data_IF_659552599580
#
_entry.id   IF_659552599580
#
_cell.length_a   1.000
_cell.length_b   1.000
_cell.length_c   1.000
_cell.angle_alpha   90.00
_cell.angle_beta   90.00
_cell.angle_gamma   90.00
#
_symmetry.space_group_name_H-M   'P 1'
#
loop_
_entity.id
_entity.type
_entity.pdbx_description
1 polymer ?
#
# COMPACT_ATOMS: atom_id res chain seq x y z
N UNK A 1 -14.07 11.28 13.59
CA UNK A 1 -12.67 11.97 13.33
C UNK A 1 -12.65 13.14 13.09
N UNK A 2 -12.12 14.50 13.63
CA UNK A 2 -11.85 16.01 13.09
C UNK A 2 -10.99 16.12 12.34
N UNK A 3 -11.73 17.49 11.34
CA UNK A 3 -10.60 17.74 10.47
C UNK A 3 -8.98 18.22 11.10
N UNK A 4 -8.79 18.78 11.82
CA UNK A 4 -7.11 18.45 12.17
C UNK A 4 -6.44 17.08 12.59
N UNK A 5 -7.39 16.16 13.09
CA UNK A 5 -7.07 14.89 13.20
C UNK A 5 -6.37 14.13 11.22
N UNK A 6 -7.68 14.75 10.77
CA UNK A 6 -7.68 14.28 9.33
C UNK A 6 -6.15 14.78 8.08
N UNK A 7 -5.96 15.73 8.91
CA UNK A 7 -5.28 17.02 8.44
C UNK A 7 -3.72 16.76 8.67
N UNK A 8 -3.88 16.25 9.99
CA UNK A 8 -2.23 15.32 9.99
C UNK A 8 -1.91 14.50 9.70
N UNK A 9 -2.78 12.91 9.68
CA UNK A 9 -2.77 11.68 8.58
C UNK A 9 -2.31 12.28 7.52
N UNK A 10 -3.15 13.30 6.73
CA UNK A 10 -2.67 13.61 5.20
C UNK A 10 -1.49 14.04 4.89
N UNK A 11 -1.01 15.27 5.59
CA UNK A 11 0.25 15.91 5.58
C UNK A 11 1.46 14.70 6.03
N UNK A 12 1.64 13.57 7.00
CA UNK A 12 2.04 12.97 7.18
C UNK A 12 2.13 11.68 6.43
N UNK A 13 1.24 11.82 6.04
CA UNK A 13 1.33 10.56 4.57
C UNK A 13 2.17 10.72 3.61
N UNK A 14 1.32 12.33 2.93
CA UNK A 14 2.11 12.74 2.20
C UNK A 14 4.04 13.22 2.28
N UNK A 15 4.00 13.49 2.94
CA UNK A 15 5.30 14.06 3.19
C UNK A 15 6.15 12.54 3.18
N UNK A 16 5.55 11.90 3.96
CA UNK A 16 6.36 10.37 4.07
C UNK A 16 6.31 9.45 2.30
N UNK A 17 5.08 9.84 1.47
CA UNK A 17 5.74 8.77 0.35
C UNK A 17 6.43 9.78 -0.54
N UNK A 18 6.69 11.41 -0.49
CA UNK A 18 7.53 11.78 -0.95
C UNK A 18 8.68 11.80 -0.68
N UNK A 19 9.26 11.25 0.84
CA UNK A 19 10.97 11.36 0.93
C UNK A 19 11.16 9.96 0.64
N UNK A 20 10.05 8.58 0.58
CA UNK A 20 10.24 7.40 0.26
C UNK A 20 10.57 7.04 -0.88
N UNK A 21 9.76 8.43 -1.98
CA UNK A 21 10.24 8.30 -3.52
C UNK A 21 11.19 8.39 -3.78
N UNK A 22 11.79 9.14 -3.16
CA UNK A 22 13.18 10.01 -3.05
C UNK A 22 14.17 9.16 -3.26
N UNK A 23 14.23 8.36 -1.78
CA UNK A 23 15.01 7.29 -1.27
C UNK A 23 15.17 5.97 -2.42
N UNK A 24 14.16 5.66 -2.99
CA UNK A 24 14.35 4.66 -3.74
C UNK A 24 14.07 5.13 -5.40
N UNK A 25 13.74 6.05 -5.91
CA UNK A 25 14.11 6.40 -7.19
C UNK A 25 15.82 6.94 -7.05
N UNK A 26 16.46 7.66 -6.03
CA UNK A 26 17.97 7.36 -6.11
C UNK A 26 18.19 6.21 -5.96
N UNK A 27 18.17 5.51 -5.52
CA UNK A 27 18.80 3.46 -5.23
C UNK A 27 18.48 3.44 -7.08
N UNK A 28 17.39 3.43 -7.19
CA UNK A 28 17.24 2.94 -8.57
C UNK A 28 17.67 3.92 -9.58
N UNK A 29 18.13 4.70 -9.67
CA UNK A 29 18.87 5.52 -10.42
C UNK A 29 20.16 5.39 -10.91
N UNK A 30 21.09 5.00 -9.03
CA UNK A 30 22.34 4.33 -9.25
C UNK A 30 22.45 3.20 -9.92
N UNK A 31 21.07 1.99 -9.70
CA UNK A 31 21.19 0.61 -10.06
C UNK A 31 21.23 0.57 -11.31
N UNK A 32 20.14 1.10 -11.97
CA UNK A 32 19.63 0.86 -13.42
C UNK A 32 19.66 2.22 -13.95
N UNK A 33 20.55 2.51 -14.93
CA UNK A 33 20.94 3.10 -15.64
C UNK A 33 19.79 3.82 -17.06
N UNK A 34 19.08 2.55 -16.72
CA UNK A 34 18.08 3.01 -17.88
C UNK A 34 16.75 3.42 -17.16
N UNK A 35 16.79 3.58 -16.14
CA UNK A 35 16.10 4.18 -15.28
C UNK A 35 15.94 5.79 -15.05
N UNK A 36 14.58 6.49 -15.63
CA UNK A 36 13.90 7.82 -15.93
C UNK A 36 12.89 7.98 -15.10
N UNK A 37 12.88 8.97 -14.53
CA UNK A 37 11.26 9.40 -14.69
C UNK A 37 11.03 10.39 -14.86
N UNK A 38 9.84 9.88 -15.78
CA UNK A 38 9.54 11.03 -17.03
C UNK A 38 10.98 10.98 -18.21
N UNK A 39 11.50 10.84 -18.56
CA UNK A 39 12.68 11.01 -19.36
C UNK A 39 13.63 12.36 -19.67
N UNK A 40 13.65 12.90 -18.13
CA UNK A 40 14.44 14.04 -18.39
C UNK A 40 15.44 13.76 -17.89
N UNK A 41 17.01 14.52 -18.22
CA UNK A 41 18.16 13.91 -17.87
C UNK A 41 19.22 15.17 -17.12
N UNK A 42 18.24 15.69 -16.63
CA UNK A 42 18.83 16.71 -15.75
C UNK A 42 18.68 15.94 -14.08
N UNK A 43 19.72 15.66 -13.12
CA UNK A 43 19.36 15.44 -11.48
C UNK A 43 18.51 15.97 -10.78
N UNK A 44 18.31 17.34 -10.96
CA UNK A 44 17.33 17.99 -10.31
C UNK A 44 16.40 17.65 -10.38
N UNK A 45 15.52 17.77 -11.82
CA UNK A 45 14.41 17.42 -12.77
C UNK A 45 13.95 16.40 -11.96
N UNK A 46 14.79 15.15 -12.09
CA UNK A 46 14.75 13.70 -11.55
C UNK A 46 13.97 13.50 -10.27
N UNK A 47 14.92 14.08 -9.55
CA UNK A 47 14.59 14.36 -7.79
C UNK A 47 13.34 15.07 -7.87
N UNK A 48 13.10 15.83 -8.63
CA UNK A 48 11.47 16.65 -8.82
C UNK A 48 10.35 16.12 -9.13
N UNK A 49 10.57 14.96 -10.18
CA UNK A 49 9.13 14.20 -11.17
C UNK A 49 9.49 12.84 -9.97
N UNK A 50 10.52 12.58 -8.78
CA UNK A 50 10.83 11.38 -8.37
C UNK A 50 9.70 11.82 -6.58
N UNK A 51 9.78 13.28 -6.25
CA UNK A 51 8.83 13.66 -5.25
C UNK A 51 7.46 14.39 -6.11
N UNK A 52 7.17 14.54 -7.07
CA UNK A 52 5.74 14.21 -7.24
C UNK A 52 5.13 12.93 -7.70
N UNK A 53 5.89 12.05 -8.14
CA UNK A 53 5.39 10.78 -8.55
C UNK A 53 4.93 10.15 -6.40
N UNK A 54 5.70 10.56 -5.62
CA UNK A 54 5.37 9.78 -4.17
C UNK A 54 4.06 11.29 -3.63
N UNK A 55 3.93 12.46 -3.92
CA UNK A 55 3.14 12.81 -3.56
C UNK A 55 1.88 12.43 -4.52
N UNK A 56 1.83 11.74 -5.16
CA UNK A 56 0.82 10.74 -6.34
C UNK A 56 0.67 9.94 -5.51
N UNK A 57 1.48 8.67 -5.58
CA UNK A 57 1.48 7.25 -5.15
C UNK A 57 0.53 7.93 -3.40
N UNK A 58 0.95 8.82 -2.34
CA UNK A 58 0.38 8.70 -1.49
C UNK A 58 -0.82 9.04 -1.18
N UNK A 59 -1.04 9.90 -2.32
CA UNK A 59 -3.02 10.72 -2.33
C UNK A 59 -3.62 9.48 -2.54
N UNK A 60 -2.93 8.74 -3.63
CA UNK A 60 -3.52 7.24 -4.14
C UNK A 60 -4.02 6.53 -3.20
N UNK A 61 -2.48 6.03 -2.18
CA UNK A 61 -2.78 5.39 -0.88
C UNK A 61 -3.78 6.06 0.62
N UNK A 62 -4.16 7.52 0.35
CA UNK A 62 -5.02 8.45 1.35
C UNK A 62 -6.23 7.40 0.47
N UNK A 63 -6.75 7.79 -0.73
CA UNK A 63 -8.12 7.50 -1.51
C UNK A 63 -8.63 6.29 -0.88
N UNK A 64 -7.48 4.67 -1.19
CA UNK A 64 -8.10 3.80 -0.90
C UNK A 64 -7.88 3.26 0.74
N UNK A 65 -7.26 4.34 1.39
CA UNK A 65 -7.33 4.10 3.35
C UNK A 65 -9.01 4.86 3.73
N UNK A 66 -9.71 5.75 2.92
CA UNK A 66 -10.86 6.38 2.96
C UNK A 66 -11.80 5.25 2.71
N UNK A 67 -11.52 4.65 1.47
CA UNK A 67 -12.73 3.72 0.83
C UNK A 67 -12.91 2.79 1.78
N UNK A 68 -11.65 1.97 2.24
CA UNK A 68 -11.47 0.77 3.53
C UNK A 68 -12.06 1.40 4.74
N UNK A 69 -11.98 2.85 5.38
CA UNK A 69 -13.07 3.15 6.06
C UNK A 69 -14.30 3.39 5.99
N UNK A 70 -14.62 3.80 4.63
CA UNK A 70 -15.97 4.00 4.44
C UNK A 70 -16.75 1.99 4.48
N UNK A 71 -16.16 1.33 3.58
CA UNK A 71 -16.24 0.23 3.79
C UNK A 71 -16.46 0.17 5.17
N UNK A 72 -15.95 -0.48 6.05
CA UNK A 72 -15.92 -1.06 7.36
C UNK A 72 -16.88 -0.26 8.10
N UNK A 73 -17.13 1.09 8.17
CA UNK A 73 -17.95 1.40 8.56
C UNK A 73 -19.70 1.29 8.06
N UNK A 74 -19.65 0.87 6.63
CA UNK A 74 -20.64 0.22 6.26
C UNK A 74 -21.43 -0.87 6.48
N UNK A 75 -20.02 -2.10 6.89
CA UNK A 75 -20.13 -3.25 6.89
C UNK A 75 -20.36 -3.66 8.29
N UNK A 76 -19.70 -3.00 9.27
CA UNK A 76 -20.18 -2.68 10.92
C UNK A 76 -21.57 -2.47 10.93
N UNK A 77 -22.68 -1.93 10.18
CA UNK A 77 -23.61 -1.61 10.10
C UNK A 77 -24.53 -2.25 9.65
N UNK A 78 -24.27 -3.46 8.59
CA UNK A 78 -25.07 -4.80 8.06
C UNK A 78 -24.51 -5.76 8.45
N UNK A 79 -23.24 -6.63 8.79
CA UNK A 79 -22.68 -7.70 9.61
C UNK A 79 -22.82 -7.36 10.77
N UNK A 80 -23.81 -7.86 11.51
CA UNK A 80 -23.86 -7.92 13.31
C UNK A 80 -22.46 -9.23 14.01
N UNK A 81 -21.97 -9.82 13.02
CA UNK A 81 -21.09 -11.02 13.21
C UNK A 81 -19.98 -10.78 12.89
N UNK A 82 -19.12 -10.16 13.90
CA UNK A 82 -17.82 -9.92 13.68
C UNK A 82 -16.88 -11.26 13.31
N UNK A 83 -17.38 -12.36 13.37
CA UNK A 83 -16.62 -13.56 12.62
C UNK A 83 -16.89 -13.89 10.81
N UNK A 84 -17.90 -13.39 10.94
CA UNK A 84 -18.57 -13.67 9.66
C UNK A 84 -17.64 -12.61 8.68
N UNK A 85 -17.86 -11.10 9.48
CA UNK A 85 -16.50 -10.31 8.68
C UNK A 85 -15.00 -10.12 8.62
N UNK A 86 -14.53 -10.85 9.70
CA UNK A 86 -13.12 -11.30 9.69
C UNK A 86 -13.02 -12.08 8.40
N UNK A 87 -14.19 -13.56 8.33
CA UNK A 87 -14.26 -14.46 7.15
C UNK A 87 -14.22 -13.97 5.93
N UNK A 88 -15.07 -13.09 5.49
CA UNK A 88 -15.12 -11.86 4.54
C UNK A 88 -13.93 -11.59 3.65
N UNK A 89 -13.45 -10.67 5.14
CA UNK A 89 -11.72 -9.88 4.86
C UNK A 89 -11.42 -11.26 4.60
N UNK A 90 -10.61 -12.63 4.78
CA UNK A 90 -9.48 -13.47 4.67
C UNK A 90 -10.04 -13.92 3.38
N UNK A 91 -11.38 -14.03 3.21
CA UNK A 91 -11.93 -14.55 1.66
C UNK A 91 -11.39 -13.73 0.53
N UNK A 92 -11.69 -12.43 0.30
CA UNK A 92 -10.67 -11.34 -0.09
C UNK A 92 -9.31 -11.24 0.03
N UNK A 93 -8.61 -11.84 1.08
CA UNK A 93 -7.33 -11.68 0.91
C UNK A 93 -6.76 -12.27 -0.57
N UNK A 94 -7.13 -13.89 0.10
CA UNK A 94 -7.02 -15.07 -0.44
C UNK A 94 -7.27 -14.94 -2.41
N UNK A 95 -8.48 -14.45 -2.58
CA UNK A 95 -9.10 -14.16 -4.01
C UNK A 95 -7.77 -13.20 -4.72
N UNK A 96 -7.91 -12.03 -4.08
CA UNK A 96 -6.69 -11.01 -4.18
C UNK A 96 -5.37 -11.02 -4.93
N UNK A 97 -5.04 -11.95 -4.01
CA UNK A 97 -3.65 -12.87 -3.88
C UNK A 97 -3.51 -13.70 -5.19
N UNK A 98 -4.51 -14.73 -5.43
CA UNK A 98 -4.94 -15.20 -6.31
C UNK A 98 -5.26 -14.56 -7.83
N UNK A 99 -5.38 -13.32 -7.91
CA UNK A 99 -5.59 -12.57 -9.06
C UNK A 99 -4.49 -11.54 -9.29
N UNK A 100 -3.64 -11.83 -8.29
CA UNK A 100 -2.57 -10.75 -8.93
C UNK A 100 -1.38 -11.96 -8.90
N UNK A 101 -1.41 -13.22 -9.08
CA UNK A 101 -0.99 -14.35 -9.85
C UNK A 101 -1.17 -14.07 -11.49
N UNK A 102 -2.40 -14.60 -11.38
CA UNK A 102 -3.24 -14.50 -12.57
C UNK A 102 -3.34 -13.53 -13.63
N UNK A 103 -3.07 -12.32 -13.26
CA UNK A 103 -2.83 -10.92 -13.24
C UNK A 103 -1.68 -10.98 -14.18
N UNK A 104 -0.26 -11.31 -13.60
CA UNK A 104 0.42 -11.17 -13.91
C UNK A 104 1.28 -12.43 -14.82
N UNK A 105 0.60 -13.52 -14.60
CA UNK A 105 0.78 -14.49 -15.55
C UNK A 105 0.02 -14.05 -17.27
N UNK A 106 -1.08 -12.97 -17.04
CA UNK A 106 -1.60 -12.77 -18.29
C UNK A 106 -0.79 -11.77 -18.86
N UNK A 107 -0.64 -10.62 -18.50
CA UNK A 107 0.29 -9.93 -18.76
C UNK A 107 1.81 -9.77 -19.75
N UNK A 108 1.80 -10.84 -18.46
CA UNK A 108 3.86 -11.34 -18.97
C UNK A 108 4.44 -12.47 -19.78
N UNK A 109 2.95 -13.21 -20.90
CA UNK A 109 2.92 -14.18 -21.45
C UNK A 109 4.50 -14.12 -22.05
N UNK A 110 4.99 -15.13 -21.25
CA UNK A 110 6.17 -15.37 -21.82
C UNK A 110 7.69 -15.74 -21.11
N UNK A 111 7.95 -17.01 -21.53
CA UNK A 111 9.10 -18.12 -20.47
C UNK A 111 9.50 -18.25 -19.12
N UNK A 112 8.79 -17.51 -18.23
CA UNK A 112 8.43 -17.78 -16.85
C UNK A 112 7.94 -18.64 -16.15
N UNK A 113 8.42 -19.22 -15.44
CA UNK A 113 7.94 -20.22 -14.24
C UNK A 113 6.50 -19.45 -13.60
N UNK A 114 5.91 -20.20 -13.04
CA UNK A 114 4.19 -19.83 -11.85
C UNK A 114 5.05 -19.54 -10.83
N UNK A 115 6.10 -20.07 -10.49
CA UNK A 115 6.64 -19.55 -9.40
C UNK A 115 7.54 -18.18 -9.28
N UNK A 116 7.80 -17.81 -10.39
CA UNK A 116 8.38 -16.40 -10.33
C UNK A 116 7.07 -15.20 -10.04
N UNK A 117 6.36 -15.66 -10.83
CA UNK A 117 4.72 -14.51 -10.75
C UNK A 117 4.35 -14.92 -9.13
N UNK A 118 4.84 -15.75 -8.06
CA UNK A 118 3.96 -15.83 -7.17
C UNK A 118 5.17 -14.98 -6.23
N UNK A 119 6.15 -14.08 -6.53
CA UNK A 119 7.32 -13.79 -5.58
C UNK A 119 6.77 -12.50 -5.15
N UNK A 120 6.10 -11.65 -5.78
CA UNK A 120 5.34 -10.57 -5.65
C UNK A 120 4.09 -10.79 -4.22
N UNK A 121 3.40 -11.41 -5.03
CA UNK A 121 2.45 -11.72 -4.08
C UNK A 121 2.88 -12.28 -2.45
N UNK A 122 3.99 -12.97 -2.28
CA UNK A 122 4.47 -13.60 -1.02
C UNK A 122 5.16 -12.58 -0.15
N UNK A 123 5.82 -11.29 -1.16
CA UNK A 123 6.25 -10.44 -0.17
C UNK A 123 5.34 -9.33 0.31
N UNK A 124 4.31 -9.17 -0.55
CA UNK A 124 3.24 -8.28 -0.13
C UNK A 124 2.55 -8.77 0.94
N UNK A 125 2.13 -9.85 0.98
CA UNK A 125 1.56 -11.00 2.13
C UNK A 125 2.62 -10.75 3.56
N UNK A 126 3.52 -11.05 3.18
CA UNK A 126 4.51 -11.17 4.32
C UNK A 126 4.78 -9.89 5.16
N UNK A 127 4.87 -8.82 4.29
CA UNK A 127 4.76 -7.59 4.50
C UNK A 127 3.40 -6.74 5.31
N UNK A 128 2.17 -7.25 5.05
CA UNK A 128 1.05 -7.35 5.79
C UNK A 128 0.83 -7.80 7.04
N UNK A 129 1.72 -9.71 6.79
CA UNK A 129 1.45 -9.67 8.07
C UNK A 129 2.33 -9.23 9.31
N UNK A 130 2.96 -8.69 8.74
CA UNK A 130 4.24 -7.95 10.21
C UNK A 130 3.78 -6.52 10.22
N UNK A 131 2.72 -5.93 9.49
CA UNK A 131 2.59 -4.88 10.06
C UNK A 131 1.07 -5.01 10.86
N UNK A 132 0.40 -6.27 10.56
CA UNK A 132 -0.66 -6.69 11.10
C UNK A 132 -0.25 -7.16 12.71
N UNK A 133 0.67 -8.04 12.42
CA UNK A 133 1.40 -8.41 14.05
C UNK A 133 1.91 -7.10 14.63
N UNK A 134 2.61 -5.87 14.25
CA UNK A 134 3.20 -4.73 14.58
C UNK A 134 1.52 -3.89 15.44
N UNK A 135 0.34 -3.96 14.52
CA UNK A 135 -0.83 -3.51 14.85
C UNK A 135 -1.82 -4.12 16.19
N UNK A 136 -1.48 -5.13 16.28
CA UNK A 136 -1.93 -5.97 17.30
C UNK A 136 -1.13 -6.09 18.50
N UNK A 137 0.59 -5.48 18.47
CA UNK A 137 1.22 -4.89 20.02
C UNK A 137 1.11 -3.69 19.90
N UNK A 138 0.37 -2.42 18.91
CA UNK A 138 -0.01 -1.50 19.67
C UNK A 138 -1.43 -1.36 20.05
N UNK A 139 -2.69 -2.59 19.55
CA UNK A 139 -3.75 -2.24 20.23
C UNK A 139 -4.59 -3.09 20.86
N UNK A 140 -4.79 -4.11 19.73
CA UNK A 140 -5.51 -5.21 20.58
C UNK A 140 -5.71 -6.42 19.29
N UNK A 141 -5.48 -7.88 19.87
CA UNK A 141 -5.82 -8.95 18.95
C UNK A 141 -7.10 -8.58 17.89
N UNK A 142 -7.86 -8.49 17.91
CA UNK A 142 -9.10 -8.05 16.84
C UNK A 142 -8.73 -7.20 15.71
N UNK A 143 -7.40 -6.23 15.71
CA UNK A 143 -7.02 -5.39 14.54
C UNK A 143 -6.09 -5.90 13.83
N UNK A 144 -5.97 -7.61 14.25
CA UNK A 144 -4.69 -8.18 12.99
C UNK A 144 -5.63 -8.70 11.25
N UNK A 145 -6.97 -9.19 11.47
CA UNK A 145 -7.81 -9.36 10.21
C UNK A 145 -7.66 -8.37 9.37
N UNK A 146 -8.47 -6.99 10.00
CA UNK A 146 -8.50 -5.63 9.55
C UNK A 146 -7.47 -5.54 8.60
N UNK A 147 -6.39 -5.15 9.21
CA UNK A 147 -4.85 -4.81 9.20
C UNK A 147 -4.03 -5.49 8.14
N UNK A 148 -4.25 -7.16 8.06
CA UNK A 148 -4.38 -8.00 7.28
C UNK A 148 -4.88 -7.29 5.84
N UNK A 149 -6.13 -7.69 5.93
CA UNK A 149 -7.05 -7.21 5.09
C UNK A 149 -6.57 -5.96 4.15
N UNK A 150 -6.03 -4.44 5.04
CA UNK A 150 -6.28 -3.21 3.81
C UNK A 150 -4.47 -3.21 3.98
N UNK A 151 -3.34 -4.33 4.41
CA UNK A 151 -2.09 -4.19 3.74
C UNK A 151 -2.34 -5.29 2.68
N UNK A 152 -2.89 -6.39 2.51
CA UNK A 152 -2.94 -6.72 1.29
C UNK A 152 -3.90 -6.86 0.37
N UNK A 153 -5.13 -6.41 0.52
CA UNK A 153 -6.11 -6.22 -0.39
C UNK A 153 -6.37 -4.63 -1.55
N UNK A 154 -6.72 -4.25 -0.12
CA UNK A 154 -6.60 -2.99 -0.57
C UNK A 154 -5.43 -2.01 -1.30
N UNK A 155 -4.04 -2.73 -0.86
CA UNK A 155 -2.65 -2.38 -1.38
C UNK A 155 -2.83 -2.86 -3.04
N UNK A 156 -2.99 -4.02 -3.07
CA UNK A 156 -2.60 -4.78 -4.16
C UNK A 156 -3.91 -3.90 -5.17
N UNK A 157 -5.16 -3.39 -4.90
CA UNK A 157 -6.15 -2.77 -5.75
C UNK A 157 -5.08 -1.51 -6.01
N UNK A 158 -4.81 -1.05 -4.91
CA UNK A 158 -4.01 0.56 -5.55
C UNK A 158 -2.36 0.02 -6.30
N UNK A 159 -2.05 -0.82 -6.19
CA UNK A 159 -0.89 -1.23 -7.16
C UNK A 159 -1.10 -1.66 -8.58
N UNK A 160 -2.40 -1.89 -8.71
CA UNK A 160 -3.03 -2.19 -10.47
C UNK A 160 -1.92 -1.42 -11.49
N UNK A 161 -2.05 -0.45 -10.72
CA UNK A 161 -1.20 0.73 -12.11
C UNK A 161 0.31 0.48 -12.26
N UNK A 162 0.76 -0.33 -11.40
CA UNK A 162 2.40 -0.68 -10.75
C UNK A 162 2.59 -1.98 -11.68
N UNK A 163 1.40 -2.84 -11.02
CA UNK A 163 0.98 -3.98 -11.82
C UNK A 163 1.57 -4.47 -13.35
N UNK A 164 0.83 -3.29 -13.70
CA UNK A 164 0.76 -3.20 -15.60
C UNK A 164 2.14 -3.09 -16.21
N UNK A 165 3.11 -2.56 -15.15
CA UNK A 165 4.30 -2.09 -15.85
C UNK A 165 5.42 -3.06 -16.20
N UNK A 166 6.20 -3.41 -17.35
CA UNK A 166 6.91 -4.10 -17.61
C UNK A 166 8.52 -3.70 -17.31
N UNK A 167 8.13 -3.23 -16.38
CA UNK A 167 9.65 -2.71 -15.89
C UNK A 167 9.87 -2.91 -14.58
N UNK A 168 10.46 -3.93 -13.42
CA UNK A 168 10.60 -4.29 -12.16
C UNK A 168 10.94 -3.09 -11.44
N UNK A 169 11.93 -1.91 -11.84
CA UNK A 169 12.48 -0.90 -11.47
C UNK A 169 11.05 -0.20 -10.82
N UNK A 170 10.38 0.38 -12.18
CA UNK A 170 9.10 1.03 -11.88
C UNK A 170 7.85 0.83 -11.32
N UNK A 171 7.90 -0.84 -11.71
CA UNK A 171 6.93 -1.33 -10.50
C UNK A 171 7.37 -1.16 -8.87
N UNK A 172 8.92 -1.20 -8.65
CA UNK A 172 8.86 -1.11 -7.48
C UNK A 172 9.23 0.30 -6.86
N UNK A 173 9.08 1.56 -8.30
CA UNK A 173 9.52 2.54 -7.69
C UNK A 173 7.89 3.22 -6.57
N UNK A 174 6.47 2.60 -7.83
CA UNK A 174 5.51 2.66 -7.33
C UNK A 174 4.79 1.85 -6.34
N UNK A 175 5.42 0.68 -5.80
CA UNK A 175 5.05 -0.51 -4.65
C UNK A 175 5.78 0.35 -3.77
N UNK A 176 6.73 0.49 -3.84
CA UNK A 176 7.68 0.61 -1.85
C UNK A 176 7.05 2.26 -1.11
N UNK A 177 6.75 3.08 -2.06
CA UNK A 177 6.08 4.04 -1.09
C UNK A 177 4.24 4.02 -0.77
N UNK A 178 3.84 3.46 -1.78
CA UNK A 178 2.81 2.82 -1.68
C UNK A 178 2.28 2.08 -0.20
N UNK A 179 3.16 1.01 -0.03
CA UNK A 179 3.66 -0.08 0.93
C UNK A 179 3.58 0.59 2.28
N UNK A 180 4.47 1.64 2.13
CA UNK A 180 4.73 2.29 3.60
C UNK A 180 3.59 3.20 4.18
N UNK A 181 3.33 4.21 2.64
CA UNK A 181 2.21 5.42 3.36
C UNK A 181 1.08 4.38 3.89
N UNK A 182 0.39 3.47 3.37
CA UNK A 182 -0.77 2.53 3.85
C UNK A 182 0.08 1.84 5.41
N UNK A 183 1.24 1.32 5.54
CA UNK A 183 1.57 0.82 6.76
C UNK A 183 1.56 1.93 7.76
N UNK A 184 2.02 3.12 7.47
CA UNK A 184 1.93 4.64 8.12
C UNK A 184 0.27 4.65 8.83
N UNK A 185 0.07 4.97 7.93
CA UNK A 185 -2.06 5.01 7.82
C UNK A 185 -2.35 4.10 9.30
N UNK A 186 -2.45 2.83 8.68
CA UNK A 186 -3.15 1.69 9.63
C UNK A 186 -2.44 1.81 10.77
N UNK A 187 -1.21 1.74 11.34
CA UNK A 187 -0.71 2.02 12.27
C UNK A 187 -0.97 3.00 12.91
N UNK A 188 -0.68 4.85 12.37
CA UNK A 188 -1.18 5.39 13.63
C UNK A 188 -2.27 5.52 13.63
N UNK A 189 -3.15 5.68 13.11
CA UNK A 189 -4.95 5.41 13.19
C UNK A 189 -5.21 5.39 14.45
N UNK A 190 -4.50 4.55 15.07
CA UNK A 190 -5.58 4.33 16.97
C UNK A 190 -5.26 5.76 17.30
N UNK A 191 -3.58 5.92 17.48
CA UNK A 191 -3.15 7.34 18.27
C UNK A 191 -3.71 8.47 17.75
N UNK A 192 -4.22 9.00 16.40
CA UNK A 192 -4.84 9.49 15.87
C UNK A 192 -6.57 9.94 16.53
N UNK A 193 -6.81 8.89 16.40
CA UNK A 193 -8.49 8.78 17.13
C UNK A 193 -8.03 8.69 18.78
N UNK A 194 -7.19 8.31 19.23
CA UNK A 194 -7.13 8.47 20.56
C UNK A 194 -7.69 10.27 21.46
N UNK A 195 -8.62 10.13 22.21
CA UNK A 195 -9.33 11.44 22.87
C UNK A 195 -8.20 11.34 23.90
N UNK A 196 -6.71 11.57 24.48
CA UNK A 196 -6.22 12.13 25.42
C UNK A 196 -7.27 13.79 25.58
N UNK A 197 -8.15 13.30 26.50
CA UNK A 197 -9.09 14.69 27.16
C UNK A 197 -7.80 15.52 27.61
N UNK A 198 -7.27 16.99 26.91
CA UNK A 198 -6.78 18.09 27.03
C UNK A 198 -7.75 18.58 28.15
#
# INVERSE_FOLDING_TARGET
MTLRKWFHLFWTTLLLGMLVSIGIGLILQYSDKEFSVMGLSAVGFNVLNMLLGGATISVLSQMGFFAYLIVRFIAAGIIRSKTVWDLLQLAVVIVVLFDLVYLRMTNFEGTESVLSYSILPAIILLISIAVAYWKVKMTNRNAFIPTLFFMCAVTVLEAVPALKLDNAASSLFMLAPLLVCNAWQILILHKILDNKKS
#
